data_IF_427197232792
#
_entry.id   IF_427197232792
#
_cell.length_a   1.000
_cell.length_b   1.000
_cell.length_c   1.000
_cell.angle_alpha   90.00
_cell.angle_beta   90.00
_cell.angle_gamma   90.00
#
_symmetry.space_group_name_H-M   'P 1'
#
loop_
_entity.id
_entity.type
_entity.pdbx_description
1 polymer ?
#
# COMPACT_ATOMS: atom_id res chain seq x y z
N UNK A 1 -36.60 -10.64 -6.01
CA UNK A 1 -35.50 -10.84 -6.79
C UNK A 1 -35.32 -9.86 -7.72
N UNK A 2 -36.26 -9.88 -8.77
CA UNK A 2 -35.96 -9.32 -9.94
C UNK A 2 -35.83 -7.72 -9.99
N UNK A 3 -36.55 -7.04 -8.93
CA UNK A 3 -36.18 -5.22 -8.71
C UNK A 3 -34.50 -5.22 -8.21
N UNK A 4 -34.08 -6.17 -7.70
CA UNK A 4 -32.61 -6.39 -7.02
C UNK A 4 -31.73 -6.33 -8.46
N UNK A 5 -31.80 -7.24 -9.64
CA UNK A 5 -31.04 -7.38 -10.50
C UNK A 5 -31.30 -5.84 -11.30
N UNK A 6 -32.28 -5.29 -11.51
CA UNK A 6 -32.47 -4.28 -12.58
C UNK A 6 -31.70 -3.22 -11.85
N UNK A 7 -31.56 -3.28 -10.05
CA UNK A 7 -30.38 -2.11 -9.58
C UNK A 7 -29.29 -2.52 -9.85
N UNK A 8 -28.68 -3.36 -9.72
CA UNK A 8 -27.47 -4.06 -9.71
C UNK A 8 -26.88 -4.12 -10.94
N UNK A 9 -27.67 -4.49 -12.24
CA UNK A 9 -27.39 -4.40 -12.99
C UNK A 9 -27.12 -3.08 -13.67
N UNK A 10 -27.62 -1.93 -13.52
CA UNK A 10 -27.97 -0.82 -14.22
C UNK A 10 -26.48 -0.35 -13.50
N UNK A 11 -25.67 -0.77 -12.08
CA UNK A 11 -24.84 -0.37 -11.35
C UNK A 11 -23.71 -0.78 -12.36
N UNK A 12 -23.66 -2.43 -12.54
CA UNK A 12 -22.21 -3.14 -13.09
C UNK A 12 -22.29 -2.40 -14.53
N UNK A 13 -23.54 -2.12 -15.47
CA UNK A 13 -23.30 -1.32 -16.75
C UNK A 13 -22.63 -0.64 -16.62
N UNK A 14 -23.32 0.90 -15.47
CA UNK A 14 -22.23 1.78 -15.82
C UNK A 14 -20.79 1.70 -15.48
N UNK A 15 -20.54 1.20 -14.25
CA UNK A 15 -18.85 0.81 -14.32
C UNK A 15 -18.76 0.29 -15.49
N UNK A 16 -19.48 -0.64 -15.87
CA UNK A 16 -18.39 -1.13 -17.05
C UNK A 16 -17.98 -0.58 -18.19
N UNK A 17 -19.35 0.69 -18.54
CA UNK A 17 -19.12 1.33 -19.49
C UNK A 17 -18.32 2.54 -18.62
N UNK A 18 -18.07 3.06 -17.61
CA UNK A 18 -16.57 3.78 -17.42
C UNK A 18 -15.45 2.77 -18.23
N UNK A 19 -15.12 1.60 -17.32
CA UNK A 19 -14.26 1.36 -17.54
C UNK A 19 -13.76 0.43 -19.42
N UNK A 20 -14.73 0.49 -20.10
CA UNK A 20 -14.55 0.76 -21.44
C UNK A 20 -14.22 1.57 -21.98
N UNK A 21 -14.58 3.04 -20.98
CA UNK A 21 -14.05 4.10 -21.76
C UNK A 21 -12.85 4.41 -21.03
N UNK A 22 -12.26 3.89 -19.65
CA UNK A 22 -10.95 3.68 -19.46
C UNK A 22 -9.73 3.42 -20.34
N UNK A 23 -10.73 2.43 -20.99
CA UNK A 23 -9.87 1.30 -21.76
C UNK A 23 -9.41 2.05 -23.08
N UNK A 24 -10.96 2.57 -23.94
CA UNK A 24 -10.46 3.91 -24.59
C UNK A 24 -9.59 4.74 -24.75
N UNK A 25 -9.62 5.56 -23.52
CA UNK A 25 -9.32 6.74 -23.36
C UNK A 25 -7.81 6.08 -22.82
N UNK A 26 -7.00 5.23 -22.44
CA UNK A 26 -5.58 4.11 -22.22
C UNK A 26 -5.31 4.24 -23.46
N UNK A 27 -6.27 3.67 -24.02
CA UNK A 27 -5.52 3.25 -25.93
C UNK A 27 -5.47 4.55 -26.58
N UNK A 28 -6.52 5.10 -26.50
CA UNK A 28 -6.38 6.69 -27.54
C UNK A 28 -4.84 7.64 -26.28
N UNK A 29 -5.33 8.37 -25.16
CA UNK A 29 -4.04 8.67 -24.55
C UNK A 29 -3.08 8.01 -24.58
N UNK A 30 -2.67 6.31 -24.44
CA UNK A 30 -1.23 5.86 -24.55
C UNK A 30 -0.47 6.51 -25.44
N UNK A 31 -1.26 6.70 -26.61
CA UNK A 31 -0.53 6.24 -27.89
C UNK A 31 -0.79 8.15 -28.38
N UNK A 32 -1.48 8.99 -28.08
CA UNK A 32 -0.79 10.48 -27.57
C UNK A 32 -0.26 11.52 -26.12
N UNK A 33 0.01 10.38 -25.12
CA UNK A 33 0.49 11.00 -24.28
C UNK A 33 2.38 10.30 -23.90
N UNK A 34 2.46 9.10 -23.97
CA UNK A 34 3.37 8.51 -24.32
C UNK A 34 4.33 8.28 -25.45
N UNK A 35 4.75 8.91 -26.35
CA UNK A 35 5.44 8.72 -27.31
C UNK A 35 5.60 6.83 -27.32
N UNK A 36 5.59 6.43 -28.31
CA UNK A 36 5.42 4.62 -29.19
C UNK A 36 7.08 4.38 -28.88
N UNK A 37 7.72 5.28 -29.35
CA UNK A 37 9.24 4.71 -29.08
C UNK A 37 9.62 4.68 -27.61
N UNK A 38 9.00 5.39 -26.72
CA UNK A 38 8.95 5.40 -25.73
C UNK A 38 8.18 4.36 -24.43
N UNK A 39 7.35 3.58 -25.30
CA UNK A 39 6.65 2.06 -24.49
C UNK A 39 6.75 1.12 -24.87
N UNK A 40 8.46 1.16 -25.64
CA UNK A 40 8.94 -0.49 -26.04
C UNK A 40 9.65 -0.96 -24.52
N UNK A 41 9.46 -1.41 -23.76
CA UNK A 41 9.88 -2.30 -22.84
C UNK A 41 11.71 -2.11 -22.62
N UNK A 42 12.40 -2.05 -23.50
CA UNK A 42 13.93 -1.55 -23.76
C UNK A 42 13.84 -0.07 -23.30
N UNK A 43 13.18 0.88 -23.03
CA UNK A 43 12.76 2.30 -23.17
C UNK A 43 13.18 2.45 -21.59
N UNK A 44 12.73 1.95 -20.15
CA UNK A 44 12.33 2.58 -19.32
C UNK A 44 12.88 3.54 -19.12
N UNK A 45 14.31 3.49 -19.10
CA UNK A 45 15.02 4.56 -18.12
C UNK A 45 14.31 5.99 -19.13
N UNK A 46 14.52 6.00 -20.63
CA UNK A 46 14.25 7.12 -21.23
C UNK A 46 12.35 7.34 -20.59
N UNK A 47 11.63 6.77 -20.66
CA UNK A 47 10.26 6.67 -20.58
C UNK A 47 10.38 7.29 -18.52
N UNK A 48 11.24 7.24 -17.65
CA UNK A 48 11.48 7.62 -16.40
C UNK A 48 11.27 9.37 -16.36
N UNK A 49 12.57 9.39 -17.48
CA UNK A 49 12.75 11.03 -17.74
C UNK A 49 12.44 11.81 -17.68
N UNK A 50 11.29 11.17 -19.08
CA UNK A 50 10.06 11.92 -19.80
C UNK A 50 9.13 12.70 -18.98
N UNK A 51 8.72 11.21 -18.02
CA UNK A 51 7.77 11.45 -16.90
C UNK A 51 7.89 12.36 -16.01
N UNK A 52 9.01 12.84 -15.55
CA UNK A 52 9.97 13.41 -14.72
C UNK A 52 10.11 15.22 -15.52
N UNK A 53 9.98 15.00 -16.55
CA UNK A 53 10.41 16.02 -17.50
C UNK A 53 9.02 17.47 -17.30
N UNK A 54 7.36 16.01 -17.12
CA UNK A 54 6.43 16.83 -17.59
C UNK A 54 5.41 15.76 -16.37
N UNK A 55 5.39 16.44 -15.06
CA UNK A 55 5.06 15.73 -14.19
C UNK A 55 3.40 15.99 -14.35
N UNK A 56 2.86 17.61 -14.86
CA UNK A 56 1.30 17.69 -14.84
C UNK A 56 0.57 16.59 -15.82
N UNK A 57 1.60 16.26 -16.93
CA UNK A 57 0.81 15.33 -17.85
C UNK A 57 0.80 13.70 -17.20
N UNK A 58 1.80 13.57 -16.38
CA UNK A 58 1.82 12.34 -15.87
C UNK A 58 1.17 11.86 -15.11
N UNK A 59 0.87 12.91 -14.13
CA UNK A 59 -0.45 13.00 -12.98
C UNK A 59 -1.44 13.52 -13.33
N UNK A 60 -2.22 13.57 -14.47
CA UNK A 60 -3.26 13.86 -15.43
C UNK A 60 -3.59 12.61 -16.33
N UNK A 61 -2.58 11.93 -16.51
CA UNK A 61 -2.31 10.32 -17.18
C UNK A 61 -2.74 9.38 -15.89
N UNK A 62 -1.84 9.21 -14.86
CA UNK A 62 -2.48 8.48 -13.99
C UNK A 62 -3.51 9.11 -13.05
N UNK A 63 -3.91 9.51 -13.00
CA UNK A 63 -4.54 9.98 -11.53
C UNK A 63 -6.44 9.30 -12.01
N UNK A 64 -6.81 9.21 -13.20
CA UNK A 64 -7.67 8.70 -13.48
C UNK A 64 -8.06 7.29 -13.69
N UNK A 65 -6.59 6.63 -14.36
CA UNK A 65 -6.60 5.50 -14.13
C UNK A 65 -6.65 4.88 -12.45
N UNK A 66 -5.72 5.22 -11.14
CA UNK A 66 -5.07 4.77 -9.83
C UNK A 66 -6.83 5.37 -9.03
N UNK A 67 -7.00 6.40 -9.67
CA UNK A 67 -8.55 6.84 -8.65
C UNK A 67 -9.56 6.13 -9.07
N UNK A 68 -9.98 5.76 -10.54
CA UNK A 68 -11.22 5.68 -10.78
C UNK A 68 -11.58 4.13 -11.87
N UNK A 69 -10.48 4.24 -12.84
CA UNK A 69 -10.74 2.93 -13.49
C UNK A 69 -10.28 1.46 -12.65
N UNK A 70 -9.02 1.58 -11.95
CA UNK A 70 -8.57 0.46 -11.30
C UNK A 70 -9.53 0.20 -10.29
N UNK A 71 -10.12 1.00 -8.93
CA UNK A 71 -10.91 0.57 -8.64
C UNK A 71 -12.12 0.00 -8.70
N UNK A 72 -13.13 0.51 -10.30
CA UNK A 72 -14.07 0.46 -10.67
C UNK A 72 -13.75 -1.06 -11.36
N UNK A 73 -12.92 -1.52 -11.85
CA UNK A 73 -12.38 -2.81 -12.30
C UNK A 73 -12.42 -3.73 -11.14
N UNK A 74 -11.94 -3.58 -10.05
CA UNK A 74 -11.12 -4.23 -8.97
C UNK A 74 -12.50 -4.58 -8.29
N UNK A 75 -13.81 -3.27 -8.46
CA UNK A 75 -14.79 -3.70 -7.31
C UNK A 75 -15.81 -4.36 -8.22
N UNK A 76 -16.17 -4.44 -9.42
CA UNK A 76 -16.81 -5.25 -10.32
C UNK A 76 -15.78 -6.67 -10.39
N UNK A 77 -14.89 -6.75 -10.61
CA UNK A 77 -14.57 -7.63 -10.32
C UNK A 77 -15.06 -8.84 -9.15
N UNK A 78 -14.65 -8.29 -7.85
CA UNK A 78 -14.39 -8.88 -6.43
C UNK A 78 -15.57 -8.52 -5.56
N UNK A 79 -16.50 -7.45 -5.63
CA UNK A 79 -17.54 -7.16 -4.88
C UNK A 79 -19.13 -7.43 -5.68
N UNK A 80 -18.81 -7.05 -7.19
CA UNK A 80 -20.01 -7.05 -7.76
C UNK A 80 -21.40 -8.30 -7.50
N UNK A 81 -20.22 -9.91 -7.85
CA UNK A 81 -20.66 -10.94 -7.29
C UNK A 81 -21.25 -11.46 -5.59
N UNK A 82 -20.03 -10.81 -5.07
CA UNK A 82 -20.80 -10.55 -3.51
C UNK A 82 -22.05 -10.08 -2.96
N UNK A 83 -22.22 -8.24 -4.03
CA UNK A 83 -23.69 -8.11 -4.03
C UNK A 83 -24.47 -8.55 -4.23
N UNK A 84 -24.07 -9.05 -5.51
CA UNK A 84 -25.45 -9.99 -5.98
C UNK A 84 -25.97 -11.18 -5.66
N UNK A 85 -24.83 -11.93 -4.60
CA UNK A 85 -25.37 -13.17 -3.99
C UNK A 85 -26.15 -13.34 -3.08
N UNK A 86 -25.71 -11.81 -1.78
CA UNK A 86 -25.79 -11.43 -0.57
C UNK A 86 -26.54 -10.38 -0.59
N UNK A 87 -27.71 -10.37 -0.58
CA UNK A 87 -29.48 -9.38 0.06
C UNK A 87 -28.76 -8.72 0.92
N UNK A 88 -28.02 -9.33 2.03
CA UNK A 88 -27.56 -8.83 3.41
C UNK A 88 -26.56 -9.49 4.52
N UNK A 89 -25.94 -9.14 5.46
CA UNK A 89 -24.76 -9.37 6.05
C UNK A 89 -25.05 -11.04 7.04
N UNK A 90 -25.48 -12.21 5.98
CA UNK A 90 -25.17 -13.30 6.69
C UNK A 90 -24.06 -13.29 7.70
N UNK A 91 -24.03 -14.91 8.48
CA UNK A 91 -22.48 -15.79 8.39
C UNK A 91 -21.92 -16.44 7.51
N UNK A 92 -22.99 -16.97 6.68
CA UNK A 92 -22.31 -17.07 4.98
C UNK A 92 -21.45 -16.01 4.13
N UNK A 93 -22.25 -14.86 4.25
CA UNK A 93 -22.05 -13.75 3.49
C UNK A 93 -20.32 -13.35 3.82
N UNK A 94 -20.34 -13.22 5.39
CA UNK A 94 -19.06 -13.06 5.96
C UNK A 94 -18.01 -13.76 5.83
N UNK A 95 -18.34 -14.57 5.84
CA UNK A 95 -17.08 -16.24 5.42
C UNK A 95 -16.67 -15.93 4.22
N UNK A 96 -17.69 -15.55 2.89
CA UNK A 96 -17.01 -15.34 1.85
C UNK A 96 -16.31 -13.75 1.49
N UNK A 97 -16.73 -13.06 2.47
CA UNK A 97 -16.45 -11.64 2.41
C UNK A 97 -14.98 -11.98 2.61
N UNK A 98 -14.49 -12.09 4.15
CA UNK A 98 -13.58 -12.70 4.43
C UNK A 98 -12.24 -13.17 3.41
N UNK A 99 -12.80 -14.16 3.17
CA UNK A 99 -12.03 -15.25 2.49
C UNK A 99 -11.77 -14.59 1.05
N UNK A 100 -12.31 -13.87 0.40
CA UNK A 100 -12.34 -12.90 -0.85
C UNK A 100 -11.36 -11.85 -0.52
N UNK A 101 -11.62 -11.47 0.48
CA UNK A 101 -10.74 -10.04 0.73
C UNK A 101 -8.84 -10.56 1.28
N UNK A 102 -9.24 -11.67 1.87
CA UNK A 102 -8.10 -12.01 2.20
C UNK A 102 -7.21 -12.40 0.74
N UNK A 103 -7.52 -13.54 -0.37
CA UNK A 103 -7.36 -13.22 -1.51
C UNK A 103 -6.71 -12.39 -2.33
N UNK A 104 -7.93 -10.75 -2.56
CA UNK A 104 -7.73 -9.93 -2.51
C UNK A 104 -5.91 -9.42 -1.87
N UNK A 105 -5.87 -9.07 -0.84
CA UNK A 105 -5.00 -8.45 0.15
C UNK A 105 -3.85 -10.00 -0.73
N UNK A 106 -3.67 -10.75 -0.35
CA UNK A 106 -2.57 -11.88 -1.13
C UNK A 106 -2.33 -11.08 -2.86
N UNK A 107 -3.44 -10.92 -4.22
CA UNK A 107 -2.91 -10.16 -5.01
C UNK A 107 -2.25 -9.19 -4.91
N UNK A 108 -2.59 -8.29 -4.27
CA UNK A 108 -1.72 -6.76 -4.03
C UNK A 108 -0.27 -7.09 -3.18
N UNK A 109 -0.06 -8.04 -2.73
CA UNK A 109 1.31 -8.37 -2.14
C UNK A 109 2.36 -9.01 -2.88
N UNK A 110 1.78 -9.99 -3.90
CA UNK A 110 2.52 -10.72 -4.67
C UNK A 110 2.82 -9.89 -6.28
N UNK A 111 1.67 -8.95 -6.82
CA UNK A 111 1.76 -8.24 -8.29
C UNK A 111 3.21 -7.48 -8.08
N UNK A 112 3.68 -7.06 -7.22
CA UNK A 112 5.54 -6.46 -6.88
C UNK A 112 6.39 -7.40 -6.66
N UNK A 113 6.41 -8.64 -6.62
CA UNK A 113 7.02 -9.52 -6.67
C UNK A 113 8.27 -9.48 -7.53
N UNK A 114 8.28 -9.83 -8.43
CA UNK A 114 8.94 -9.20 -9.81
C UNK A 114 9.98 -7.94 -10.13
N UNK A 115 9.68 -6.76 -9.94
CA UNK A 115 10.30 -5.96 -10.35
C UNK A 115 11.65 -5.81 -9.05
N UNK A 116 11.18 -5.39 -8.13
CA UNK A 116 12.03 -5.33 -6.47
C UNK A 116 13.40 -6.13 -6.15
N UNK A 117 12.33 -7.48 -6.42
CA UNK A 117 13.68 -8.90 -5.87
C UNK A 117 14.75 -9.11 -7.17
N UNK A 118 14.18 -8.25 -8.15
CA UNK A 118 15.10 -8.34 -9.35
C UNK A 118 16.28 -6.95 -9.15
N UNK A 119 15.56 -5.60 -8.55
CA UNK A 119 16.01 -4.58 -8.29
C UNK A 119 17.52 -5.47 -6.99
N UNK A 120 16.99 -5.69 -6.09
CA UNK A 120 17.77 -5.96 -5.34
C UNK A 120 18.56 -7.02 -5.36
N UNK A 121 18.61 -7.61 -5.87
CA UNK A 121 19.90 -8.99 -6.48
C UNK A 121 20.55 -8.00 -7.64
N UNK A 122 20.64 -6.97 -7.54
CA UNK A 122 21.66 -6.55 -9.04
C UNK A 122 22.90 -5.36 -7.97
N UNK A 123 21.80 -5.01 -6.66
CA UNK A 123 22.72 -4.19 -5.73
C UNK A 123 23.35 -5.15 -4.94
N UNK A 124 24.28 -5.84 -5.22
CA UNK A 124 25.15 -6.88 -4.54
C UNK A 124 26.37 -6.47 -3.13
N UNK A 125 25.83 -5.29 -2.56
CA UNK A 125 26.74 -4.46 -1.71
C UNK A 125 25.75 -4.42 -0.05
N UNK A 126 26.23 -5.35 0.57
CA UNK A 126 26.11 -5.26 1.76
C UNK A 126 24.62 -4.73 2.72
N UNK A 127 23.96 -3.91 2.12
CA UNK A 127 22.87 -3.05 2.81
C UNK A 127 21.43 -3.78 3.26
N UNK A 128 21.94 -5.87 4.09
CA UNK A 128 20.96 -6.39 4.70
C UNK A 128 19.75 -5.60 5.42
N UNK A 129 19.84 -4.67 6.08
CA UNK A 129 18.65 -3.81 6.43
C UNK A 129 17.53 -2.97 6.03
N UNK A 130 17.81 -2.87 4.43
CA UNK A 130 16.69 -2.87 2.97
C UNK A 130 15.78 -3.73 2.88
N UNK A 131 16.44 -4.98 3.66
CA UNK A 131 15.19 -6.53 3.11
C UNK A 131 13.73 -6.59 4.32
N UNK A 132 14.58 -6.13 5.23
CA UNK A 132 13.66 -6.24 6.46
C UNK A 132 12.58 -5.43 6.14
N UNK A 133 12.77 -3.89 5.98
CA UNK A 133 11.83 -2.93 5.58
C UNK A 133 11.03 -3.29 4.72
N UNK A 134 11.45 -3.87 3.55
CA UNK A 134 10.65 -4.06 2.16
C UNK A 134 10.02 -5.56 2.36
N UNK A 135 10.19 -6.32 3.47
CA UNK A 135 9.06 -7.21 3.55
C UNK A 135 7.96 -6.69 4.82
N UNK A 136 8.56 -6.17 5.65
CA UNK A 136 7.30 -5.08 6.91
C UNK A 136 6.50 -4.53 5.80
N UNK A 137 6.69 -3.72 5.06
CA UNK A 137 6.35 -2.44 4.34
C UNK A 137 4.90 -3.33 3.23
N UNK A 138 5.60 -4.65 2.27
CA UNK A 138 4.97 -5.54 1.89
C UNK A 138 3.62 -6.47 2.81
N UNK A 139 3.99 -6.71 4.30
CA UNK A 139 2.79 -7.57 4.91
C UNK A 139 1.97 -6.22 5.57
N UNK A 140 2.23 -5.35 5.81
CA UNK A 140 1.62 -3.89 6.28
C UNK A 140 0.58 -4.02 5.08
N UNK A 141 1.12 -3.54 3.58
CA UNK A 141 0.28 -3.29 2.14
C UNK A 141 -0.61 -4.35 2.54
N UNK A 142 -0.75 -5.92 2.20
CA UNK A 142 -1.39 -7.22 2.48
C UNK A 142 -2.06 -6.84 3.13
N UNK A 143 -1.82 -6.41 4.52
CA UNK A 143 -3.37 -6.17 5.39
C UNK A 143 -3.87 -5.59 5.36
N UNK A 144 -3.37 -4.08 5.10
CA UNK A 144 -4.23 -2.90 4.77
C UNK A 144 -5.33 -2.79 3.75
N UNK A 145 -4.84 -3.33 2.52
CA UNK A 145 -5.50 -3.32 1.46
C UNK A 145 -7.10 -5.06 1.97
N UNK A 146 -6.49 -5.65 2.43
CA UNK A 146 -7.54 -7.09 3.10
C UNK A 146 -8.29 -5.82 4.12
N UNK A 147 -8.34 -5.63 4.83
CA UNK A 147 -9.13 -4.42 5.96
C UNK A 147 -9.66 -3.77 4.94
N UNK A 148 -9.41 -2.57 4.06
CA UNK A 148 -10.18 -2.10 2.88
C UNK A 148 -11.01 -2.80 2.49
N UNK A 149 -10.27 -4.18 1.77
CA UNK A 149 -11.58 -5.13 1.09
C UNK A 149 -12.29 -5.78 1.83
N UNK A 150 -12.30 -5.81 3.02
CA UNK A 150 -13.55 -6.07 4.25
C UNK A 150 -14.52 -5.24 4.31
N UNK A 151 -14.15 -3.91 4.55
CA UNK A 151 -14.98 -2.40 4.54
C UNK A 151 -15.43 -2.19 2.93
N UNK A 152 -15.17 -2.40 2.54
CA UNK A 152 -16.03 -1.92 1.21
C UNK A 152 -16.76 -3.31 1.12
N UNK A 153 -16.44 -4.31 1.41
CA UNK A 153 -17.34 -4.87 0.68
C UNK A 153 -18.18 -5.30 1.70
N UNK A 154 -18.29 -5.31 3.47
CA UNK A 154 -19.25 -5.17 3.87
C UNK A 154 -20.24 -3.72 3.79
N UNK A 155 -19.61 -2.91 3.39
CA UNK A 155 -20.80 -1.46 2.91
C UNK A 155 -21.56 -1.46 1.30
N UNK A 156 -20.83 -2.54 0.78
CA UNK A 156 -21.21 -2.83 -0.57
C UNK A 156 -22.62 -3.69 -0.58
N UNK A 157 -22.65 -4.80 0.54
CA UNK A 157 -23.19 -5.94 0.97
C UNK A 157 -24.47 -5.07 1.35
N UNK A 158 -24.11 -4.63 3.02
CA UNK A 158 -24.84 -3.87 3.53
C UNK A 158 -26.12 -2.69 3.06
N UNK A 159 -25.14 -1.83 1.69
CA UNK A 159 -26.13 -0.97 1.22
C UNK A 159 -26.81 -1.17 -0.18
N UNK A 160 -26.27 -2.72 -0.10
CA UNK A 160 -26.71 -2.93 -1.98
C UNK A 160 -26.17 -2.50 -3.26
N UNK A 161 -24.63 -1.55 -3.21
CA UNK A 161 -24.44 -0.12 -3.64
C UNK A 161 -23.07 -0.76 -4.08
N UNK A 162 -22.95 -0.77 -5.93
CA UNK A 162 -21.58 -1.12 -5.50
C UNK A 162 -20.51 0.04 -6.29
N UNK A 163 -21.50 1.34 -5.95
CA UNK A 163 -20.88 3.07 -6.14
C UNK A 163 -20.14 3.25 -4.56
N UNK A 164 -21.07 2.58 -3.53
CA UNK A 164 -20.72 2.66 -2.55
C UNK A 164 -19.06 2.29 -2.09
N UNK A 165 -19.10 0.91 -2.56
CA UNK A 165 -18.31 -0.11 -2.36
C UNK A 165 -16.85 0.86 -2.97
N UNK A 166 -16.96 1.16 -4.07
CA UNK A 166 -15.86 1.73 -5.66
C UNK A 166 -15.80 3.17 -4.60
N UNK A 167 -16.59 4.03 -4.32
CA UNK A 167 -16.78 5.22 -3.62
C UNK A 167 -15.46 5.03 -2.23
N UNK A 168 -15.63 4.39 -1.26
CA UNK A 168 -14.59 4.17 -0.40
C UNK A 168 -13.22 3.18 -1.10
N UNK A 169 -13.00 2.38 -2.11
CA UNK A 169 -12.20 2.31 -2.95
C UNK A 169 -11.06 3.04 -3.24
N UNK A 170 -11.89 4.21 -4.13
CA UNK A 170 -11.31 5.16 -4.56
C UNK A 170 -10.94 6.43 -3.52
N UNK A 171 -11.49 6.78 -2.69
CA UNK A 171 -11.44 7.72 -1.69
C UNK A 171 -10.06 7.49 -0.72
N UNK A 172 -9.59 5.96 -0.68
CA UNK A 172 -8.72 5.03 0.21
C UNK A 172 -7.54 5.36 -0.85
N UNK A 173 -7.82 5.19 -1.92
CA UNK A 173 -6.46 5.33 -3.14
C UNK A 173 -6.15 7.07 -3.38
N UNK A 174 -7.17 7.94 -2.87
CA UNK A 174 -6.77 9.62 -3.00
C UNK A 174 -6.22 9.63 -1.75
N UNK A 175 -6.73 8.74 -0.64
CA UNK A 175 -5.77 8.88 0.64
C UNK A 175 -4.23 8.52 0.97
N UNK A 176 -4.25 7.61 0.50
CA UNK A 176 -2.76 6.82 0.26
C UNK A 176 -1.85 7.96 0.20
N UNK A 177 -1.76 8.74 -0.56
CA UNK A 177 -0.48 9.79 -1.02
C UNK A 177 -0.45 10.94 0.45
N UNK A 178 -1.24 11.02 0.72
CA UNK A 178 -1.54 11.75 2.04
C UNK A 178 -0.88 11.44 3.63
N UNK A 179 -1.64 9.87 3.37
CA UNK A 179 -0.94 9.11 4.31
C UNK A 179 0.48 9.00 4.42
N UNK A 180 1.05 8.95 3.40
CA UNK A 180 2.37 8.19 3.14
C UNK A 180 3.09 9.65 3.20
N UNK A 181 2.85 10.43 3.15
CA UNK A 181 3.44 11.83 3.22
C UNK A 181 3.56 12.47 4.77
N UNK A 182 2.09 12.10 5.22
CA UNK A 182 2.08 12.92 5.93
C UNK A 182 2.22 12.09 7.64
N UNK A 183 1.15 10.83 7.57
CA UNK A 183 0.85 10.22 8.69
C UNK A 183 2.07 8.73 8.82
N UNK A 184 2.63 8.65 7.54
CA UNK A 184 3.84 7.83 8.10
C UNK A 184 4.83 8.07 8.64
N UNK A 185 5.50 9.72 8.42
CA UNK A 185 6.16 10.19 9.34
C UNK A 185 6.30 10.06 10.58
N UNK A 186 5.24 10.66 11.01
CA UNK A 186 4.41 11.10 12.45
C UNK A 186 4.53 9.57 12.98
N UNK A 187 4.43 8.53 12.49
CA UNK A 187 4.34 6.80 13.04
C UNK A 187 5.60 6.58 13.74
N UNK A 188 7.17 6.87 12.33
CA UNK A 188 8.04 6.56 12.46
C UNK A 188 8.72 7.27 13.27
N UNK A 189 8.70 8.35 13.66
CA UNK A 189 9.07 9.55 14.74
C UNK A 189 8.74 8.76 16.34
N UNK A 190 7.28 9.11 16.21
CA UNK A 190 6.97 8.39 17.37
C UNK A 190 7.20 7.34 18.10
N UNK A 191 7.55 6.54 16.90
CA UNK A 191 7.95 4.60 17.52
C UNK A 191 9.23 4.97 17.77
N UNK A 192 10.76 5.85 17.15
CA UNK A 192 11.83 5.87 17.11
C UNK A 192 11.77 6.91 18.91
N UNK A 193 10.96 7.72 18.93
CA UNK A 193 11.27 8.18 19.90
C UNK A 193 10.69 7.44 21.77
N UNK A 194 9.64 6.51 21.15
CA UNK A 194 9.43 5.62 22.12
C UNK A 194 10.08 4.45 22.68
N UNK A 195 10.73 4.06 21.21
CA UNK A 195 11.66 3.22 21.61
C UNK A 195 13.54 3.75 22.21
N UNK A 196 13.58 5.18 22.20
CA UNK A 196 14.64 5.80 22.68
C UNK A 196 14.18 6.22 23.98
N UNK A 197 13.24 6.64 24.60
CA UNK A 197 13.10 6.59 25.79
C UNK A 197 12.58 5.70 26.53
N UNK A 198 12.21 4.31 25.61
CA UNK A 198 12.38 3.06 26.86
C UNK A 198 14.09 2.42 26.96
N UNK A 199 14.83 2.60 26.15
CA UNK A 199 16.35 2.19 25.88
C UNK A 199 16.86 3.02 26.94
N UNK A 200 16.93 4.48 26.68
CA UNK A 200 17.75 5.72 27.11
C UNK A 200 17.92 5.26 28.73
N UNK A 201 17.06 4.82 29.70
CA UNK A 201 17.57 4.29 30.97
C UNK A 201 18.43 3.49 31.36
N UNK A 202 17.99 2.64 30.24
CA UNK A 202 19.48 1.04 30.12
C UNK A 202 20.67 1.58 29.69
N UNK A 203 20.33 2.42 28.62
CA UNK A 203 21.80 2.68 28.08
C UNK A 203 22.59 3.57 29.23
N UNK A 204 21.79 4.89 29.73
CA UNK A 204 22.70 5.47 30.85
C UNK A 204 22.66 4.77 32.38
N UNK A 205 21.93 3.78 32.45
CA UNK A 205 22.63 2.93 33.71
C UNK A 205 23.70 1.85 33.13
N UNK A 206 23.84 1.45 32.02
CA UNK A 206 25.34 0.72 31.47
C UNK A 206 26.36 1.44 31.65
N UNK A 207 26.11 2.68 31.05
CA UNK A 207 27.30 4.07 31.21
C UNK A 207 27.66 4.59 32.62
N UNK A 208 26.64 4.35 33.43
CA UNK A 208 26.73 4.90 34.65
C UNK A 208 27.53 3.84 35.74
N UNK A 209 27.19 2.55 35.27
CA UNK A 209 28.00 1.11 36.00
C UNK A 209 29.65 1.34 35.51
N UNK A 210 29.63 1.55 33.97
CA UNK A 210 30.93 1.23 33.49
C UNK A 210 31.81 2.51 33.84
N UNK A 211 31.19 3.65 34.38
CA UNK A 211 32.17 4.68 34.96
C UNK A 211 32.37 4.65 36.38
N UNK A 212 31.45 3.87 36.90
CA UNK A 212 31.76 3.58 38.53
C UNK A 212 32.94 2.34 38.45
N UNK A 213 32.88 1.51 37.77
CA UNK A 213 33.85 0.39 37.36
C UNK A 213 35.34 0.93 37.31
N UNK A 214 35.51 1.98 36.19
CA UNK A 214 36.79 2.77 35.86
C UNK A 214 37.14 3.46 36.94
N UNK A 215 36.43 4.42 37.33
CA UNK A 215 36.76 5.23 38.98
C UNK A 215 37.35 4.21 40.10
N UNK A 216 36.93 3.12 40.25
CA UNK A 216 37.45 2.02 41.14
C UNK A 216 38.66 1.34 40.88
N UNK A 217 39.40 1.01 39.34
CA UNK A 217 40.23 1.11 39.03
C UNK A 217 41.37 1.77 39.12
N UNK A 218 41.21 2.64 38.51
CA UNK A 218 41.97 4.18 39.23
C UNK A 218 42.37 4.36 40.26
N UNK A 219 41.70 4.58 41.38
CA UNK A 219 41.65 4.98 43.06
C UNK A 219 43.26 3.33 43.26
N UNK A 220 42.47 2.06 42.65
CA UNK A 220 43.22 1.15 43.15
C UNK A 220 44.97 0.82 42.26
N UNK A 221 44.73 1.38 41.23
CA UNK A 221 45.79 1.94 40.43
C UNK A 221 47.08 2.82 41.41
N UNK A 222 46.36 4.11 41.58
CA UNK A 222 47.10 5.16 41.88
C UNK A 222 47.20 4.64 43.60
N UNK A 223 46.95 3.58 44.20
CA UNK A 223 47.55 3.22 45.51
C UNK A 223 48.98 2.63 45.59
N UNK A 224 48.82 1.41 44.06
CA UNK A 224 49.94 1.26 43.60
C UNK A 224 50.95 2.12 43.54
N UNK A 225 50.75 3.35 43.05
CA UNK A 225 51.70 3.88 42.58
C UNK A 225 52.45 5.35 43.85
N UNK A 226 52.11 4.77 45.15
CA UNK A 226 52.55 5.86 46.29
C UNK A 226 53.46 4.61 47.04
N UNK A 227 53.51 3.75 46.86
CA UNK A 227 54.16 2.45 47.56
C UNK A 227 55.63 1.88 46.81
#
# INVERSE_FOLDING_TARGET
>A
MVERFGVLGSQALILGIIYVIGLCARKAHGEWIIPKELSAPNNQAALIAWLKARPVRSVLFAMPWTLCFGPATEELLFRAPLIACFGHMTSMAWTVLVTTSIAFGLFHTFDEFVPLTLACASDSGDSAPARGQIVAMRIFRGVATTGLAILAGYYGITRQSLFMSFGIHAAWNAAIPIVQIIVLPFVVISVIVTVRLITYPFHALGEWRFRRRMRRYSRAAARWFVH
#
